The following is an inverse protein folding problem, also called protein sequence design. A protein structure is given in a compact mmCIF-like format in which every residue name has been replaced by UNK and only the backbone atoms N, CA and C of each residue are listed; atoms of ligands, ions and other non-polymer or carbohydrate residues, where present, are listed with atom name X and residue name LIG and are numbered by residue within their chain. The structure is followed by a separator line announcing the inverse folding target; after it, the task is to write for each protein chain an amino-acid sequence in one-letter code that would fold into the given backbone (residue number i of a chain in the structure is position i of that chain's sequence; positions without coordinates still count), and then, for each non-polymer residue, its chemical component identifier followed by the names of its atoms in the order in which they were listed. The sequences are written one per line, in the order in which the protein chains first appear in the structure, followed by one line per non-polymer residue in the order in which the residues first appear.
data_IF_743429826217
#
_entry.id   IF_743429826217
#
_cell.length_a   1.000
_cell.length_b   1.000
_cell.length_c   1.000
_cell.angle_alpha   90.00
_cell.angle_beta   90.00
_cell.angle_gamma   90.00
#
_symmetry.space_group_name_H-M   'P 1'
#
loop_
_entity.id
_entity.type
_entity.pdbx_description
1 polymer ?
#
# COMPACT_ATOMS: atom_id res chain seq x y z
N UNK A 1 -17.18 -46.78 -7.41
CA UNK A 1 -16.06 -46.21 -8.15
C UNK A 1 -15.99 -45.07 -9.28
N UNK A 2 -17.31 -45.27 -9.84
CA UNK A 2 -17.31 -44.02 -10.45
C UNK A 2 -17.56 -43.05 -9.99
N UNK A 3 -18.62 -42.83 -9.00
CA UNK A 3 -18.64 -41.45 -8.42
C UNK A 3 -17.45 -40.75 -7.74
N UNK A 4 -16.39 -41.74 -7.20
CA UNK A 4 -14.61 -40.85 -6.81
C UNK A 4 -14.30 -40.65 -7.66
N UNK A 5 -14.59 -41.23 -8.72
CA UNK A 5 -13.05 -41.02 -9.86
C UNK A 5 -13.73 -39.31 -10.84
N UNK A 6 -15.00 -39.37 -10.91
CA UNK A 6 -15.77 -38.26 -11.11
C UNK A 6 -15.71 -37.04 -9.77
N UNK A 7 -15.68 -37.03 -8.64
CA UNK A 7 -15.36 -36.31 -7.61
C UNK A 7 -13.29 -35.87 -7.63
N UNK A 8 -12.73 -36.92 -8.03
CA UNK A 8 -11.49 -36.36 -7.98
C UNK A 8 -10.89 -35.90 -9.26
N UNK A 9 -11.80 -35.90 -10.67
CA UNK A 9 -11.74 -35.00 -11.53
C UNK A 9 -11.73 -33.61 -11.84
N UNK A 10 -13.05 -33.60 -10.60
CA UNK A 10 -13.73 -32.25 -10.42
C UNK A 10 -12.49 -31.48 -9.78
N UNK A 11 -12.26 -32.04 -8.49
CA UNK A 11 -10.90 -31.54 -7.72
C UNK A 11 -9.97 -31.27 -8.66
N UNK A 12 -9.77 -31.92 -9.78
CA UNK A 12 -8.36 -31.81 -10.72
C UNK A 12 -8.84 -30.56 -11.48
N UNK A 13 -9.81 -30.56 -11.55
CA UNK A 13 -10.40 -29.54 -12.78
C UNK A 13 -10.73 -28.36 -12.02
N UNK A 14 -10.35 -27.86 -10.60
CA UNK A 14 -10.73 -26.87 -9.88
C UNK A 14 -9.51 -26.43 -9.50
N UNK A 15 -8.37 -27.54 -9.37
CA UNK A 15 -6.83 -27.50 -9.11
C UNK A 15 -6.95 -26.30 -10.20
N UNK A 16 -6.86 -26.99 -11.39
CA UNK A 16 -6.20 -26.53 -12.82
C UNK A 16 -7.11 -25.49 -12.81
N UNK A 17 -7.78 -24.95 -12.90
CA UNK A 17 -8.80 -23.55 -13.25
C UNK A 17 -7.95 -22.79 -12.35
N UNK A 18 -8.02 -23.02 -11.00
CA UNK A 18 -7.49 -21.87 -9.76
C UNK A 18 -5.73 -21.74 -10.28
N UNK A 19 -4.57 -22.69 -10.59
CA UNK A 19 -3.59 -22.75 -11.52
C UNK A 19 -3.50 -21.42 -12.03
N UNK A 20 -4.32 -21.83 -12.98
CA UNK A 20 -4.42 -20.81 -14.56
C UNK A 20 -5.04 -19.86 -14.37
N UNK A 21 -5.98 -19.59 -13.32
CA UNK A 21 -6.13 -18.14 -12.56
C UNK A 21 -5.10 -17.04 -12.19
N UNK A 22 -3.91 -18.01 -11.02
CA UNK A 22 -3.09 -17.57 -10.51
C UNK A 22 -2.23 -17.20 -11.74
N UNK A 23 -1.75 -17.96 -12.56
CA UNK A 23 -0.66 -17.75 -13.69
C UNK A 23 -1.36 -16.16 -14.27
N UNK A 24 -2.44 -16.24 -14.72
CA UNK A 24 -2.95 -14.99 -15.64
C UNK A 24 -2.73 -13.80 -14.65
N UNK A 25 -3.26 -13.51 -13.99
CA UNK A 25 -3.20 -12.61 -12.72
C UNK A 25 -1.58 -11.99 -12.52
N UNK A 26 -0.64 -13.32 -12.63
CA UNK A 26 0.65 -12.50 -12.73
C UNK A 26 0.92 -12.16 -13.97
N UNK A 27 0.78 -12.68 -14.97
CA UNK A 27 0.93 -11.93 -16.33
C UNK A 27 0.52 -10.68 -16.25
N UNK A 28 -1.07 -10.37 -15.87
CA UNK A 28 -1.50 -9.52 -16.02
C UNK A 28 -1.05 -8.36 -14.98
N UNK A 29 -0.42 -9.14 -13.75
CA UNK A 29 0.38 -8.03 -12.96
C UNK A 29 1.96 -7.63 -13.82
N UNK A 30 2.43 -8.49 -14.49
CA UNK A 30 4.17 -8.17 -14.88
C UNK A 30 3.57 -7.13 -16.55
N UNK A 31 1.92 -7.01 -17.07
CA UNK A 31 2.00 -6.08 -17.92
C UNK A 31 1.46 -4.86 -17.52
N UNK A 32 0.51 -4.69 -16.60
CA UNK A 32 0.25 -3.98 -15.98
C UNK A 32 1.61 -2.93 -15.16
N UNK A 33 2.37 -3.55 -14.65
CA UNK A 33 3.70 -2.75 -14.28
C UNK A 33 4.79 -2.29 -15.37
N UNK A 34 4.36 -2.81 -16.14
CA UNK A 34 5.62 -2.83 -17.04
C UNK A 34 5.22 -1.18 -17.40
N UNK A 35 3.57 -1.22 -17.83
CA UNK A 35 3.29 0.19 -18.92
C UNK A 35 3.50 0.98 -17.10
N UNK A 36 3.40 1.27 -15.57
CA UNK A 36 3.41 1.88 -14.81
C UNK A 36 5.05 2.37 -15.01
N UNK A 37 5.83 1.16 -15.03
CA UNK A 37 7.34 1.94 -15.25
C UNK A 37 7.40 2.93 -16.33
N UNK A 38 7.01 2.52 -17.52
CA UNK A 38 6.88 2.94 -18.76
C UNK A 38 7.08 4.65 -18.48
N UNK A 39 6.27 4.78 -17.95
CA UNK A 39 5.25 6.17 -17.75
C UNK A 39 6.61 7.17 -17.63
N UNK A 40 6.79 6.45 -16.25
CA UNK A 40 7.89 7.92 -15.44
C UNK A 40 9.01 7.82 -16.40
N UNK A 41 10.11 6.09 -16.66
CA UNK A 41 10.83 6.23 -17.45
C UNK A 41 10.78 7.41 -18.92
N UNK A 42 9.67 7.49 -19.71
CA UNK A 42 9.23 8.28 -20.75
C UNK A 42 9.10 9.89 -20.27
N UNK A 43 8.74 9.77 -19.42
CA UNK A 43 8.68 11.41 -19.00
C UNK A 43 10.09 12.23 -18.25
N UNK A 44 10.76 10.99 -18.06
CA UNK A 44 12.48 11.02 -17.47
C UNK A 44 13.23 11.40 -18.52
N UNK A 45 12.83 10.85 -19.62
CA UNK A 45 13.59 11.11 -21.09
C UNK A 45 13.65 12.30 -21.56
N UNK A 46 12.20 13.00 -22.19
CA UNK A 46 11.91 13.75 -22.17
C UNK A 46 12.08 15.11 -20.95
N UNK A 47 12.09 15.11 -19.96
CA UNK A 47 12.84 16.54 -19.51
C UNK A 47 14.38 16.55 -19.31
N UNK A 48 15.37 15.17 -19.57
CA UNK A 48 16.14 15.51 -20.11
C UNK A 48 16.62 16.15 -21.25
N UNK A 49 16.05 15.75 -22.17
CA UNK A 49 16.02 16.33 -23.44
C UNK A 49 15.57 17.73 -23.27
N UNK A 50 14.29 18.60 -22.56
CA UNK A 50 14.29 19.12 -22.57
C UNK A 50 15.47 20.59 -21.69
N UNK A 51 16.18 19.20 -21.03
CA UNK A 51 17.13 20.47 -19.57
C UNK A 51 18.54 20.64 -20.65
N UNK A 52 19.12 19.81 -21.64
CA UNK A 52 20.14 19.82 -22.52
C UNK A 52 19.66 21.24 -23.36
N UNK A 53 18.67 21.48 -23.78
CA UNK A 53 18.27 22.41 -24.74
C UNK A 53 17.74 23.69 -23.90
N UNK A 54 17.46 23.76 -22.61
CA UNK A 54 17.29 24.58 -21.71
C UNK A 54 18.49 25.98 -21.29
N UNK A 55 18.12 27.05 -21.81
CA UNK A 55 19.51 27.90 -21.27
C UNK A 55 19.22 28.54 -19.85
N UNK A 56 17.85 28.48 -19.72
CA UNK A 56 17.29 29.62 -18.43
C UNK A 56 17.34 28.35 -17.06
N UNK A 57 18.73 29.07 -16.12
CA UNK A 57 18.48 28.60 -14.85
C UNK A 57 17.34 28.01 -14.08
N UNK A 58 15.90 28.62 -14.16
CA UNK A 58 15.26 28.68 -13.66
C UNK A 58 13.81 27.01 -13.77
N UNK A 59 14.11 27.14 -14.81
CA UNK A 59 13.52 26.29 -15.64
C UNK A 59 14.07 24.85 -15.68
N UNK A 60 15.58 24.78 -15.80
CA UNK A 60 16.64 24.27 -15.45
C UNK A 60 16.32 22.87 -13.91
N UNK A 61 16.32 23.92 -13.24
CA UNK A 61 16.15 23.68 -11.61
C UNK A 61 14.76 23.22 -11.59
N UNK A 62 13.37 23.59 -12.29
CA UNK A 62 12.12 23.09 -12.02
C UNK A 62 12.12 21.58 -12.77
N UNK A 63 13.06 21.28 -13.90
CA UNK A 63 13.16 20.43 -14.29
C UNK A 63 13.77 18.96 -13.99
N UNK A 64 15.26 19.77 -13.06
CA UNK A 64 15.75 19.07 -12.34
C UNK A 64 14.82 18.39 -10.89
N UNK A 65 14.11 19.23 -10.63
CA UNK A 65 12.62 18.70 -8.98
C UNK A 65 12.40 17.77 -9.94
N UNK A 66 11.61 17.73 -11.07
CA UNK A 66 10.57 17.05 -11.51
C UNK A 66 11.36 15.42 -11.75
N UNK A 67 12.40 15.24 -12.38
CA UNK A 67 13.26 14.29 -12.32
C UNK A 67 13.59 14.09 -11.44
N UNK A 68 13.96 13.97 -10.08
CA UNK A 68 13.94 13.68 -8.99
C UNK A 68 12.78 13.21 -8.08
N UNK A 69 11.66 13.64 -8.45
CA UNK A 69 10.39 13.37 -8.28
C UNK A 69 9.77 11.82 -8.64
N UNK A 70 9.85 11.82 -9.84
CA UNK A 70 10.24 10.88 -11.04
C UNK A 70 11.11 9.45 -10.71
N UNK A 71 12.48 9.84 -10.37
CA UNK A 71 13.11 8.70 -9.65
C UNK A 71 12.99 8.24 -8.34
N UNK A 72 11.82 9.23 -7.73
CA UNK A 72 11.46 8.87 -6.19
C UNK A 72 10.03 7.86 -6.66
N UNK A 73 9.74 7.97 -7.22
CA UNK A 73 8.10 7.07 -7.86
C UNK A 73 8.54 5.97 -8.17
N UNK A 74 9.65 6.05 -9.17
CA UNK A 74 10.37 4.58 -10.01
C UNK A 74 10.97 3.45 -8.83
N UNK A 75 11.65 4.21 -7.71
CA UNK A 75 11.87 3.83 -6.36
C UNK A 75 11.09 2.90 -5.67
N UNK A 76 9.90 3.77 -5.57
CA UNK A 76 8.95 3.55 -4.58
C UNK A 76 8.56 2.00 -5.03
N UNK A 77 7.83 2.09 -6.50
CA UNK A 77 7.20 1.25 -7.31
C UNK A 77 8.30 -0.14 -7.54
N UNK A 78 9.60 -0.32 -7.79
CA UNK A 78 10.28 -0.95 -7.41
C UNK A 78 10.73 -1.96 -6.05
N UNK A 79 10.46 -1.01 -4.85
CA UNK A 79 10.32 -1.73 -3.59
C UNK A 79 8.94 -2.45 -3.42
N UNK A 80 7.97 -1.55 -4.03
CA UNK A 80 6.64 -2.50 -3.73
C UNK A 80 6.62 -3.97 -4.27
N UNK A 81 7.27 -3.86 -5.81
CA UNK A 81 7.17 -5.03 -6.63
C UNK A 81 8.60 -6.10 -6.20
N UNK A 82 9.36 -5.47 -5.38
CA UNK A 82 10.29 -6.55 -4.96
C UNK A 82 9.70 -7.11 -3.39
N UNK A 83 9.15 -6.49 -2.58
CA UNK A 83 8.11 -6.56 -1.38
C UNK A 83 6.79 -7.73 -2.29
N UNK A 84 6.44 -7.44 -3.01
CA UNK A 84 4.76 -8.37 -3.51
C UNK A 84 6.28 -9.72 -4.48
N UNK A 85 7.00 -9.96 -4.89
CA UNK A 85 7.51 -11.05 -5.47
C UNK A 85 8.26 -11.46 -4.30
N UNK A 86 8.50 -10.99 -3.25
CA UNK A 86 9.23 -11.65 -1.78
C UNK A 86 7.55 -12.83 -1.23
N UNK A 87 6.65 -11.71 -0.75
CA UNK A 87 5.87 -12.17 -0.36
C UNK A 87 4.61 -13.60 -0.85
N UNK A 88 5.21 -13.31 -2.38
CA UNK A 88 4.64 -14.43 -3.11
C UNK A 88 5.25 -15.71 -3.41
N UNK A 89 6.76 -15.76 -2.62
CA UNK A 89 7.10 -16.95 -2.32
C UNK A 89 6.97 -17.56 -1.19
N UNK A 90 6.69 -19.03 -0.97
CA UNK A 90 6.12 -19.54 0.13
C UNK A 90 7.54 -19.47 1.11
N UNK A 91 8.17 -19.59 0.81
CA UNK A 91 9.97 -19.89 1.22
C UNK A 91 10.26 -18.29 2.08
N UNK A 92 9.80 -17.29 2.02
CA UNK A 92 9.84 -16.14 2.13
C UNK A 92 9.52 -16.29 3.93
N UNK A 93 10.76 -16.18 4.76
CA UNK A 93 10.40 -16.06 6.11
C UNK A 93 10.18 -14.75 6.49
N UNK A 94 9.41 -14.39 7.37
CA UNK A 94 9.39 -13.06 7.94
C UNK A 94 10.20 -13.47 9.10
N UNK A 95 11.33 -12.77 9.54
CA UNK A 95 11.47 -12.76 11.07
C UNK A 95 11.10 -12.27 12.07
N UNK A 96 10.41 -12.61 12.78
CA UNK A 96 9.91 -12.31 13.92
C UNK A 96 10.44 -11.58 14.97
N UNK A 97 10.21 -10.56 15.33
CA UNK A 97 10.81 -10.02 16.88
C UNK A 97 9.70 -9.24 18.07
N UNK A 98 10.10 -9.10 19.17
CA UNK A 98 8.93 -8.44 19.95
C UNK A 98 9.19 -6.81 19.23
N UNK A 99 8.25 -5.96 18.71
CA UNK A 99 8.43 -4.98 18.17
C UNK A 99 7.22 -4.20 19.17
N UNK A 100 7.63 -2.92 19.48
CA UNK A 100 6.96 -2.33 19.79
C UNK A 100 6.20 -1.16 19.18
N UNK A 101 5.03 -0.82 19.02
CA UNK A 101 3.54 -0.75 18.17
C UNK A 101 4.10 0.95 17.81
N UNK A 102 3.93 1.62 19.35
CA UNK A 102 3.73 2.93 19.57
C UNK A 102 5.20 3.94 18.69
N UNK A 103 6.47 3.15 19.08
CA UNK A 103 7.18 3.34 18.47
C UNK A 103 7.55 3.55 16.97
N UNK A 104 7.04 2.33 16.44
CA UNK A 104 7.40 2.32 14.85
C UNK A 104 6.10 3.15 14.34
N UNK A 105 4.83 3.60 14.99
CA UNK A 105 3.86 4.63 14.60
C UNK A 105 4.57 5.85 14.32
N UNK A 106 4.76 6.25 16.17
CA UNK A 106 5.09 7.81 15.91
C UNK A 106 6.31 7.58 15.20
N UNK A 107 7.31 7.20 14.64
CA UNK A 107 8.58 7.16 13.89
C UNK A 107 7.99 7.06 12.14
N UNK A 108 6.98 6.65 12.09
CA UNK A 108 6.23 6.55 11.23
C UNK A 108 5.93 7.70 10.26
N UNK A 109 4.47 8.40 11.68
CA UNK A 109 3.88 9.59 11.45
C UNK A 109 4.64 10.26 11.05
N UNK A 110 5.99 10.87 12.06
CA UNK A 110 7.09 11.92 11.73
C UNK A 110 7.67 12.04 10.44
N UNK A 111 8.20 10.38 9.85
CA UNK A 111 8.68 10.74 8.48
C UNK A 111 7.80 11.47 7.58
N UNK A 112 6.78 11.62 7.80
CA UNK A 112 5.72 12.31 6.80
C UNK A 112 5.33 13.59 7.08
N UNK A 113 6.22 14.45 7.69
CA UNK A 113 5.90 15.86 9.13
C UNK A 113 6.23 16.78 7.81
N UNK A 114 6.83 16.65 6.88
CA UNK A 114 7.04 17.77 5.51
C UNK A 114 5.76 17.24 4.68
N UNK A 115 5.16 16.23 4.58
CA UNK A 115 4.21 16.32 3.64
C UNK A 115 3.35 16.71 3.59
N UNK A 116 2.94 16.21 5.09
CA UNK A 116 2.03 17.06 5.90
C UNK A 116 1.47 18.34 5.43
N UNK A 117 3.00 19.09 6.40
CA UNK A 117 2.78 21.10 6.38
C UNK A 117 3.02 20.94 4.96
N UNK A 118 3.33 20.70 3.99
CA UNK A 118 3.52 21.15 2.86
C UNK A 118 2.11 21.00 2.13
N UNK A 119 1.19 20.20 2.42
CA UNK A 119 0.16 20.32 1.79
C UNK A 119 -1.11 20.80 2.76
N UNK A 120 -0.46 21.43 3.81
CA UNK A 120 -1.62 21.98 4.80
C UNK A 120 -2.25 21.26 5.82
N UNK A 121 -1.99 19.10 5.88
CA UNK A 121 -2.99 18.47 6.78
C UNK A 121 -2.33 18.59 8.01
N UNK A 122 -3.10 18.68 9.24
CA UNK A 122 -2.97 18.65 10.26
C UNK A 122 -3.55 17.54 10.84
N UNK A 123 -2.66 16.12 10.80
CA UNK A 123 -3.55 14.92 11.13
C UNK A 123 -4.05 14.57 12.77
N UNK A 124 -5.15 14.60 12.63
CA UNK A 124 -5.40 14.28 14.29
C UNK A 124 -4.84 12.47 14.74
N UNK A 125 -3.72 12.50 16.05
CA UNK A 125 -2.78 11.75 16.16
C UNK A 125 -3.37 11.33 18.05
N UNK A 126 -4.16 10.13 17.96
CA UNK A 126 -4.30 9.32 19.40
C UNK A 126 -4.10 8.16 19.50
N UNK A 127 -2.79 8.46 20.02
CA UNK A 127 -1.97 7.32 20.71
C UNK A 127 -1.84 6.51 22.04
N UNK A 128 -2.58 5.60 22.87
CA UNK A 128 -2.00 5.57 24.09
C UNK A 128 -1.28 5.37 24.68
N UNK A 129 -0.76 5.87 25.57
CA UNK A 129 0.44 6.37 26.66
C UNK A 129 1.03 4.94 26.96
N UNK A 130 -0.08 3.65 27.03
CA UNK A 130 0.56 2.37 27.53
C UNK A 130 1.58 1.95 26.06
N UNK A 131 2.61 1.28 26.55
CA UNK A 131 3.69 0.64 25.10
C UNK A 131 2.64 -0.79 24.79
N UNK A 132 2.40 -0.53 24.01
CA UNK A 132 1.65 -1.96 22.65
C UNK A 132 3.08 -2.44 22.15
N UNK A 133 3.38 -3.85 22.48
CA UNK A 133 4.22 -5.06 21.65
C UNK A 133 3.54 -6.20 21.11
N UNK A 134 3.81 -6.49 20.30
CA UNK A 134 3.64 -7.52 19.31
C UNK A 134 4.37 -8.56 18.94
N UNK A 135 4.48 -9.80 18.60
CA UNK A 135 5.51 -10.97 17.75
C UNK A 135 5.17 -10.25 16.19
N UNK A 136 6.23 -9.98 15.79
CA UNK A 136 6.08 -8.94 14.18
C UNK A 136 7.56 -8.85 13.43
N UNK A 137 7.15 -8.33 12.80
CA UNK A 137 8.45 -8.06 11.90
C UNK A 137 8.90 -6.43 11.44
N UNK A 138 9.32 -5.60 12.19
CA UNK A 138 9.41 -4.03 12.69
C UNK A 138 9.87 -3.50 11.46
N UNK A 139 10.00 -3.66 10.00
CA UNK A 139 10.25 -3.74 8.83
C UNK A 139 8.53 -3.59 7.82
N UNK A 140 8.08 -4.96 8.17
CA UNK A 140 6.39 -4.91 7.55
C UNK A 140 5.75 -4.16 8.46
N UNK A 141 5.76 -3.89 9.48
CA UNK A 141 4.51 -3.56 10.23
C UNK A 141 4.94 -1.77 9.76
N UNK A 142 6.27 -1.06 9.55
CA UNK A 142 6.61 -0.08 9.52
C UNK A 142 6.02 -0.08 7.76
N UNK A 143 5.95 -1.07 6.66
CA UNK A 143 5.64 -0.94 5.58
C UNK A 143 4.04 -1.06 5.27
N UNK A 144 3.67 -1.64 6.42
CA UNK A 144 2.10 -1.77 6.17
C UNK A 144 1.44 -0.21 6.74
N UNK A 145 2.15 0.07 7.50
CA UNK A 145 1.42 1.76 8.34
C UNK A 145 2.13 2.86 6.85
N UNK A 146 3.20 2.55 6.14
CA UNK A 146 3.31 3.27 5.01
C UNK A 146 2.37 3.16 4.19
N UNK A 147 2.09 2.27 3.71
CA UNK A 147 1.30 2.08 3.03
C UNK A 147 -0.35 2.37 3.05
N UNK A 148 -0.18 2.76 4.22
CA UNK A 148 -2.17 2.82 4.72
C UNK A 148 -1.77 4.83 4.86
N UNK A 149 -1.06 5.31 5.16
CA UNK A 149 -0.86 6.54 5.45
C UNK A 149 -0.35 7.40 3.75
N UNK A 150 0.39 6.52 3.23
CA UNK A 150 0.56 7.24 1.59
C UNK A 150 -0.79 7.08 1.02
N UNK A 151 -1.81 5.86 1.07
CA UNK A 151 -3.10 6.10 0.44
C UNK A 151 -4.36 7.11 0.70
N UNK A 152 -3.93 7.32 2.13
CA UNK A 152 -4.58 8.75 2.76
C UNK A 152 -4.30 10.09 2.26
N UNK A 153 -2.48 10.12 2.40
CA UNK A 153 -2.36 11.13 1.29
C UNK A 153 -2.12 11.21 0.12
N UNK A 154 -2.56 10.52 -1.13
CA UNK A 154 -2.86 10.47 -2.44
C UNK A 154 -4.57 10.43 -2.21
N UNK A 155 -4.86 9.93 -1.73
CA UNK A 155 -6.46 9.55 -2.13
C UNK A 155 -6.97 10.41 -1.14
N UNK A 156 -6.71 11.31 -0.16
CA UNK A 156 -7.86 11.50 0.82
C UNK A 156 -7.51 13.52 0.47
N UNK A 157 -8.43 13.66 1.18
CA UNK A 157 -8.61 14.98 1.72
C UNK A 157 -7.43 15.43 2.67
N UNK A 158 -7.65 17.19 3.21
CA UNK A 158 -6.96 17.39 4.13
C UNK A 158 -7.35 16.95 5.71
N UNK A 159 -8.64 16.25 5.88
CA UNK A 159 -8.58 15.22 6.92
C UNK A 159 -8.21 13.83 7.60
N UNK A 160 -6.87 13.83 8.01
CA UNK A 160 -6.56 12.31 7.97
C UNK A 160 -6.48 12.23 9.54
N UNK A 161 -6.93 11.03 10.39
CA UNK A 161 -6.78 10.58 11.84
C UNK A 161 -6.17 9.30 12.25
N UNK A 162 -5.53 9.41 13.22
CA UNK A 162 -4.69 7.89 13.50
C UNK A 162 -4.75 7.74 14.82
N UNK A 163 -5.49 6.36 14.93
CA UNK A 163 -5.48 6.46 16.55
C UNK A 163 -4.24 4.98 16.72
N UNK A 164 -4.10 4.53 17.74
CA UNK A 164 -3.41 3.24 18.41
C UNK A 164 -4.17 3.12 19.66
N UNK A 165 -4.92 1.93 20.15
CA UNK A 165 -5.27 1.55 20.85
C UNK A 165 -5.08 0.34 22.06
N UNK A 166 -5.67 -0.45 22.60
CA UNK A 166 -5.44 -1.66 23.21
C UNK A 166 -6.88 -1.78 23.59
N UNK A 167 -7.50 -2.77 22.72
CA UNK A 167 -8.65 -3.11 22.66
C UNK A 167 -9.19 -4.99 22.97
N UNK A 168 -9.25 -5.81 24.12
CA UNK A 168 -10.09 -7.04 24.89
C UNK A 168 -8.57 -7.46 24.08
N UNK A 169 -7.69 -7.12 24.88
CA UNK A 169 -6.25 -7.74 24.65
C UNK A 169 -5.50 -8.23 23.45
N UNK A 170 -6.19 -7.17 22.52
CA UNK A 170 -5.76 -7.04 20.87
C UNK A 170 -5.28 -5.83 20.85
N UNK A 171 -4.12 -5.26 19.89
CA UNK A 171 -3.50 -4.08 19.48
C UNK A 171 -4.56 -3.61 18.38
N UNK A 172 -5.50 -1.99 18.27
CA UNK A 172 -5.92 -2.04 17.44
C UNK A 172 -5.53 -0.96 16.84
N UNK A 173 -5.31 -0.58 15.30
CA UNK A 173 -4.51 0.77 14.35
C UNK A 173 -5.81 0.94 14.00
N UNK A 174 -6.08 2.52 13.47
CA UNK A 174 -6.86 2.91 13.11
C UNK A 174 -6.75 4.34 12.09
N UNK A 175 -6.37 3.93 10.66
CA UNK A 175 -6.26 5.27 10.12
C UNK A 175 -7.35 5.46 9.37
N UNK A 176 -8.58 6.99 9.06
CA UNK A 176 -9.04 7.30 8.53
C UNK A 176 -8.68 8.62 7.51
N UNK A 177 -9.29 8.88 6.43
CA UNK A 177 -8.85 10.05 5.95
C UNK A 177 -10.62 10.28 5.05
N UNK A 178 -10.73 11.69 4.85
CA UNK A 178 -11.66 12.06 4.29
C UNK A 178 -11.81 11.70 2.94
N UNK A 179 -12.73 11.26 1.98
CA UNK A 179 -12.59 11.22 0.84
C UNK A 179 -14.07 12.16 0.45
N UNK A 180 -13.40 12.27 -0.90
CA UNK A 180 -14.86 13.27 -2.13
C UNK A 180 -15.65 12.21 -2.74
N UNK A 181 -15.27 11.50 -3.30
CA UNK A 181 -15.91 10.35 -4.21
C UNK A 181 -16.23 8.67 -3.24
N UNK A 182 -16.82 8.99 -2.04
CA UNK A 182 -17.25 7.73 -1.34
C UNK A 182 -17.80 6.49 -2.44
N UNK A 183 -19.10 6.82 -3.43
CA UNK A 183 -19.60 6.05 -4.16
C UNK A 183 -18.27 5.32 -5.65
N UNK A 184 -17.48 5.84 -5.01
CA UNK A 184 -16.25 5.28 -6.15
C UNK A 184 -15.61 3.68 -5.92
N UNK A 185 -15.53 3.95 -4.48
CA UNK A 185 -14.83 3.20 -4.05
C UNK A 185 -15.86 1.86 -3.31
N UNK A 186 -15.37 0.51 -4.23
CA UNK A 186 -15.36 -0.61 -3.64
C UNK A 186 -14.66 -0.77 -2.56
N UNK A 187 -15.09 -1.35 -1.58
CA UNK A 187 -14.75 -1.62 0.15
C UNK A 187 -14.23 -3.27 -0.29
N UNK A 188 -15.17 -4.03 -0.82
CA UNK A 188 -14.58 -5.38 -0.96
C UNK A 188 -13.39 -5.56 -1.79
N UNK A 189 -12.98 -4.58 -2.50
CA UNK A 189 -11.92 -4.75 -3.53
C UNK A 189 -10.38 -3.89 -3.16
N UNK A 190 -10.93 -3.19 -2.46
CA UNK A 190 -9.72 -2.10 -2.32
C UNK A 190 -8.36 -2.72 -1.32
N UNK A 191 -8.10 -3.84 -0.87
CA UNK A 191 -7.58 -5.19 -0.92
C UNK A 191 -6.98 -5.67 -1.93
N UNK A 192 -7.53 -5.89 -3.03
CA UNK A 192 -7.11 -6.93 -4.69
C UNK A 192 -6.37 -5.66 -5.17
N UNK A 193 -5.12 -6.29 -5.95
CA UNK A 193 -4.07 -6.02 -6.24
C UNK A 193 -4.58 -4.96 -7.38
N UNK A 194 -3.55 -4.35 -7.91
CA UNK A 194 -4.16 -3.29 -8.99
C UNK A 194 -5.46 -2.56 -8.98
N UNK A 195 -6.17 -2.49 -7.40
CA UNK A 195 -7.30 -1.68 -7.54
C UNK A 195 -6.85 -0.42 -7.60
N UNK A 196 -7.75 0.41 -8.02
CA UNK A 196 -7.81 1.91 -8.58
C UNK A 196 -9.12 2.30 -8.88
N UNK A 197 -10.03 2.91 -7.50
CA UNK A 197 -11.39 3.48 -7.71
C UNK A 197 -11.37 4.64 -8.66
N UNK A 198 -10.45 5.24 -8.74
CA UNK A 198 -10.05 6.10 -10.27
C UNK A 198 -9.31 6.21 -10.78
N UNK A 199 -8.88 5.19 -12.25
CA UNK A 199 -7.97 5.18 -13.04
C UNK A 199 -7.21 6.78 -13.64
N UNK A 200 -8.13 7.58 -13.44
CA UNK A 200 -8.23 8.71 -14.72
C UNK A 200 -6.73 9.51 -13.22
N UNK A 201 -7.29 9.51 -12.26
CA UNK A 201 -6.13 10.28 -11.11
C UNK A 201 -5.90 9.56 -10.32
N UNK A 202 -5.45 8.39 -10.60
CA UNK A 202 -4.59 7.10 -10.21
C UNK A 202 -2.89 7.12 -10.52
N UNK A 203 -2.57 8.51 -11.46
CA UNK A 203 -1.34 8.55 -12.45
C UNK A 203 -0.18 7.61 -11.85
N UNK A 204 0.12 8.12 -10.41
CA UNK A 204 0.99 7.96 -9.48
C UNK A 204 1.00 6.45 -8.53
N UNK A 205 0.09 5.84 -8.64
CA UNK A 205 0.01 4.89 -7.64
C UNK A 205 0.05 3.14 -8.34
N UNK A 206 0.70 2.68 -7.83
CA UNK A 206 0.15 1.28 -8.60
C UNK A 206 -0.66 0.01 -8.33
N UNK A 207 -1.65 0.31 -7.12
CA UNK A 207 -2.52 0.00 -6.91
C UNK A 207 -1.88 -1.66 -6.11
N UNK A 208 -0.88 -1.66 -5.40
CA UNK A 208 -0.18 -2.58 -4.93
C UNK A 208 -0.29 -2.26 -3.30
N UNK A 209 -0.05 -0.72 -2.54
CA UNK A 209 -0.10 -0.34 -1.63
C UNK A 209 -1.14 -1.71 -0.54
N UNK A 210 -2.08 -1.56 -0.26
CA UNK A 210 -3.51 -1.58 0.74
C UNK A 210 -3.51 -3.19 0.52
N UNK A 211 -2.90 -4.05 -0.75
CA UNK A 211 -3.25 -5.25 -0.87
C UNK A 211 -1.24 -5.69 -0.37
N UNK A 212 -0.21 -5.30 -0.45
CA UNK A 212 0.91 -5.34 0.37
C UNK A 212 0.13 -5.19 1.92
N UNK A 213 -0.25 -4.46 2.33
CA UNK A 213 -0.30 -4.44 3.36
C UNK A 213 -1.57 -5.63 4.22
N UNK A 214 -2.20 -5.89 3.41
CA UNK A 214 -2.97 -7.03 3.81
C UNK A 214 -2.21 -8.17 4.05
N UNK A 215 -1.65 -8.51 2.79
CA UNK A 215 -0.53 -9.94 3.20
C UNK A 215 0.17 -9.85 4.11
N UNK A 216 0.78 -8.31 4.73
CA UNK A 216 2.02 -8.50 6.03
C UNK A 216 1.31 -8.71 7.16
N UNK A 217 -0.15 -8.40 7.25
CA UNK A 217 -0.87 -7.96 8.64
C UNK A 217 -1.56 -9.63 9.03
N UNK A 218 -1.29 -10.29 7.61
CA UNK A 218 -2.26 -11.78 7.58
C UNK A 218 -0.74 -12.65 7.83
N UNK A 219 0.45 -12.27 7.54
CA UNK A 219 1.59 -12.87 7.94
C UNK A 219 1.83 -12.82 9.05
N UNK A 220 1.68 -12.09 9.57
CA UNK A 220 1.46 -11.61 11.12
C UNK A 220 0.24 -11.72 12.27
N UNK A 221 -0.67 -12.82 11.70
CA UNK A 221 -1.76 -13.28 12.10
C UNK A 221 -2.60 -12.22 12.90
N UNK A 222 -2.55 -10.94 12.56
CA UNK A 222 -3.31 -9.92 12.52
C UNK A 222 -4.70 -9.83 11.39
N UNK A 223 -5.19 -9.22 11.35
CA UNK A 223 -6.84 -8.78 10.54
C UNK A 223 -6.56 -7.30 10.31
N UNK A 224 -7.30 -7.24 8.89
CA UNK A 224 -7.14 -5.66 8.30
C UNK A 224 -8.71 -5.70 7.88
N UNK A 225 -9.26 -4.36 7.77
CA UNK A 225 -10.34 -4.00 7.08
C UNK A 225 -10.23 -2.92 7.00
N UNK A 226 -11.58 -2.95 5.88
CA UNK A 226 -11.95 -1.14 5.21
C UNK A 226 -13.57 -1.50 5.43
N UNK A 227 -13.77 0.31 5.78
CA UNK A 227 -15.09 0.75 5.66
C UNK A 227 -15.46 1.77 5.35
N UNK A 228 -16.25 2.95 5.33
CA UNK A 228 -16.57 3.67 4.93
C UNK A 228 -17.66 4.07 6.09
N UNK A 229 -17.33 5.30 7.15
CA UNK A 229 -18.46 5.81 7.59
C UNK A 229 -18.42 7.55 6.83
N UNK A 230 -19.67 7.74 6.73
CA UNK A 230 -19.96 9.09 5.82
C UNK A 230 -19.02 9.43 4.94
N UNK A 231 -18.53 10.04 5.20
CA UNK A 231 -17.07 10.79 4.14
C UNK A 231 -16.02 10.42 4.45
N UNK A 232 -15.64 9.67 5.05
CA UNK A 232 -14.25 8.67 5.72
C UNK A 232 -14.38 7.56 5.02
N UNK A 233 -12.99 7.36 4.96
CA UNK A 233 -12.61 5.99 4.48
C UNK A 233 -11.69 5.70 5.71
N UNK A 234 -11.89 4.29 6.30
CA UNK A 234 -11.24 4.19 7.38
C UNK A 234 -10.52 2.64 6.89
N UNK A 235 -9.79 2.67 7.75
CA UNK A 235 -8.58 1.36 7.59
C UNK A 235 -8.36 0.83 8.93
N UNK A 236 -8.91 -0.45 9.37
CA UNK A 236 -8.62 -0.64 10.59
C UNK A 236 -7.61 -1.95 10.46
N UNK A 237 -6.64 -2.32 11.54
CA UNK A 237 -5.66 -3.75 11.93
C UNK A 237 -6.25 -3.86 13.36
N UNK A 238 -6.41 -4.92 13.45
CA UNK A 238 -5.99 -5.85 14.77
C UNK A 238 -4.81 -6.59 14.67
N UNK A 239 -4.05 -6.60 15.87
CA UNK A 239 -2.93 -7.55 15.74
C UNK A 239 -3.72 -8.50 17.56
N UNK A 240 -3.33 -9.82 17.64
CA UNK A 240 -3.32 -10.72 18.44
C UNK A 240 -2.38 -10.11 20.05
N UNK A 241 -2.18 -9.88 21.16
CA UNK A 241 -1.84 -9.07 21.83
C UNK A 241 -0.27 -10.09 22.16
#
# INVERSE_FOLDING_TARGET
MADVLNEWLELKRREKKEYLKKEEMISDTYTNLSHDIRTPLTSLDGYFQLMETCEDQEEQRRYMKIIQERIGSLKEMLEELFTFTKLKNDSFHLEMSSCCINKILKDTIFSYYDEWTGRGIEPEIQITEKLLFMKGNEQGIRRILQNIIKNGLDHGEKKISISLEEVENSIRIQIKNQVCHVEKINVDQVFERFYKADEARSKTSSGLGLSIAKELVLRMEGKISARIEGNEFCVEIVFPE
#
